data_IF_274442245251
#
_entry.id   IF_274442245251
#
_cell.length_a   1.000
_cell.length_b   1.000
_cell.length_c   1.000
_cell.angle_alpha   90.00
_cell.angle_beta   90.00
_cell.angle_gamma   90.00
#
_symmetry.space_group_name_H-M   'P 1'
#
loop_
_entity.id
_entity.type
_entity.pdbx_description
1 polymer ?
#
# COMPACT_ATOMS: atom_id res chain seq x y z
N UNK A 1 -3.94 -20.73 -23.53
CA UNK A 1 -1.95 -20.29 -23.40
C UNK A 1 -1.78 -19.89 -23.93
N UNK A 2 -0.96 -20.26 -25.37
CA UNK A 2 -0.37 -20.06 -26.22
C UNK A 2 -0.51 -18.17 -26.60
N UNK A 3 -1.89 -18.24 -27.00
CA UNK A 3 -2.30 -16.83 -27.02
C UNK A 3 -1.83 -15.80 -26.27
N UNK A 4 -2.46 -16.06 -24.74
CA UNK A 4 -1.80 -15.14 -23.80
C UNK A 4 -0.45 -14.65 -23.91
N UNK A 5 0.51 -15.99 -23.61
CA UNK A 5 1.79 -15.65 -23.59
C UNK A 5 2.56 -14.87 -25.00
N UNK A 6 1.85 -14.93 -26.52
CA UNK A 6 2.13 -13.99 -27.24
C UNK A 6 1.89 -12.62 -27.46
N UNK A 7 0.54 -12.24 -26.17
CA UNK A 7 0.19 -11.03 -25.77
C UNK A 7 1.02 -10.18 -24.83
N UNK A 8 1.71 -10.92 -23.53
CA UNK A 8 2.52 -10.19 -23.10
C UNK A 8 3.68 -10.33 -23.53
N UNK A 9 4.44 -11.42 -24.53
CA UNK A 9 5.27 -10.94 -25.32
C UNK A 9 5.52 -10.33 -26.57
N UNK A 10 4.24 -9.18 -26.82
CA UNK A 10 3.82 -7.93 -27.44
C UNK A 10 4.03 -7.13 -26.48
N UNK A 11 3.51 -6.91 -25.62
CA UNK A 11 3.48 -6.03 -24.65
C UNK A 11 4.72 -5.81 -23.80
N UNK A 12 5.15 -6.33 -23.91
CA UNK A 12 6.71 -6.51 -23.18
C UNK A 12 7.90 -5.48 -23.87
N UNK A 13 8.35 -5.90 -24.71
CA UNK A 13 8.97 -4.72 -25.39
C UNK A 13 8.30 -3.74 -25.65
N UNK A 14 7.17 -3.17 -25.74
CA UNK A 14 6.72 -1.86 -26.20
C UNK A 14 6.54 -1.29 -24.65
N UNK A 15 6.20 -1.62 -23.41
CA UNK A 15 6.74 -1.07 -21.99
C UNK A 15 8.00 -0.99 -22.39
N UNK A 16 9.07 -1.84 -22.15
CA UNK A 16 10.32 -1.59 -22.49
C UNK A 16 11.15 -0.76 -23.24
N UNK A 17 10.63 -0.23 -24.03
CA UNK A 17 10.58 1.15 -25.21
C UNK A 17 9.86 2.48 -24.53
N UNK A 18 9.41 2.09 -23.99
CA UNK A 18 8.03 3.45 -22.93
C UNK A 18 8.50 3.85 -22.12
N UNK A 19 9.51 2.55 -21.27
CA UNK A 19 10.50 3.28 -19.91
C UNK A 19 11.95 3.56 -20.24
N UNK A 20 12.36 3.76 -21.18
CA UNK A 20 13.71 4.16 -21.56
C UNK A 20 13.12 5.41 -22.27
N UNK A 21 11.76 5.74 -22.96
CA UNK A 21 11.45 7.41 -22.95
C UNK A 21 11.32 7.91 -22.12
N UNK A 22 10.27 7.56 -21.01
CA UNK A 22 10.33 8.31 -19.78
C UNK A 22 11.53 8.55 -19.62
N UNK A 23 12.18 7.79 -18.93
CA UNK A 23 13.64 7.81 -18.31
C UNK A 23 14.42 8.98 -18.50
N UNK A 24 14.51 9.65 -20.54
CA UNK A 24 15.23 10.51 -21.44
C UNK A 24 13.96 11.63 -20.89
N UNK A 25 12.63 11.85 -20.08
CA UNK A 25 11.95 12.69 -20.70
C UNK A 25 11.83 14.04 -19.87
N UNK A 26 11.93 15.20 -19.99
CA UNK A 26 11.67 16.60 -18.98
C UNK A 26 10.76 16.32 -18.28
N UNK A 27 10.81 16.63 -16.88
CA UNK A 27 9.68 16.79 -15.76
C UNK A 27 8.47 17.22 -16.28
N UNK A 28 8.77 18.36 -17.02
CA UNK A 28 7.80 19.11 -17.56
C UNK A 28 7.30 18.19 -18.52
N UNK A 29 7.50 17.63 -18.97
CA UNK A 29 6.65 16.94 -20.00
C UNK A 29 5.76 15.44 -19.41
N UNK A 30 6.29 14.83 -17.94
CA UNK A 30 5.87 14.13 -17.85
C UNK A 30 4.72 14.89 -17.01
N UNK A 31 4.81 15.89 -15.95
CA UNK A 31 3.40 16.46 -15.68
C UNK A 31 2.35 17.45 -16.68
N UNK A 32 2.86 17.69 -17.53
CA UNK A 32 2.16 18.09 -18.89
C UNK A 32 1.25 16.72 -18.84
N UNK A 33 1.71 15.73 -19.39
CA UNK A 33 1.09 14.29 -19.51
C UNK A 33 0.38 13.83 -18.39
N UNK A 34 0.49 13.82 -16.74
CA UNK A 34 -0.39 13.70 -15.83
C UNK A 34 -1.39 14.79 -15.73
N UNK A 35 -1.46 16.02 -16.26
CA UNK A 35 -2.57 16.84 -16.41
C UNK A 35 -3.29 16.50 -17.86
N UNK A 36 -2.91 16.10 -18.64
CA UNK A 36 -3.67 15.42 -19.84
C UNK A 36 -4.27 14.31 -19.85
N UNK A 37 -3.26 13.55 -19.21
CA UNK A 37 -4.67 11.90 -18.49
C UNK A 37 -5.47 12.33 -18.00
N UNK A 38 -5.68 13.34 -17.03
CA UNK A 38 -6.55 13.96 -15.72
C UNK A 38 -7.94 14.29 -16.95
N UNK A 39 -7.28 15.45 -18.04
CA UNK A 39 -8.64 16.10 -18.63
C UNK A 39 -9.03 15.44 -19.66
N UNK A 40 -8.03 14.11 -20.19
CA UNK A 40 -9.01 13.22 -20.79
C UNK A 40 -9.87 11.93 -19.95
N UNK A 41 -9.56 11.80 -18.55
CA UNK A 41 -10.08 10.76 -17.89
C UNK A 41 -11.69 11.54 -17.61
N UNK A 42 -11.57 13.20 -17.52
CA UNK A 42 -13.10 13.64 -17.50
C UNK A 42 -13.68 13.70 -18.70
N UNK A 43 -13.40 13.82 -19.49
CA UNK A 43 -13.50 14.02 -21.28
C UNK A 43 -14.14 12.95 -21.24
N UNK A 44 -14.10 11.66 -21.11
CA UNK A 44 -14.17 10.48 -21.04
C UNK A 44 -15.43 9.80 -19.98
N UNK A 45 -15.60 10.70 -19.12
CA UNK A 45 -16.45 10.33 -17.96
C UNK A 45 -17.44 9.52 -18.31
N UNK A 46 -18.24 9.59 -19.37
CA UNK A 46 -19.67 9.19 -19.63
C UNK A 46 -19.37 7.70 -20.11
N UNK A 47 -18.41 7.42 -20.92
CA UNK A 47 -18.07 6.35 -21.42
C UNK A 47 -17.61 5.58 -20.03
N UNK A 48 -16.85 5.88 -19.02
CA UNK A 48 -16.45 5.13 -17.60
C UNK A 48 -17.57 4.45 -17.09
N UNK A 49 -18.48 5.92 -16.66
CA UNK A 49 -19.52 5.12 -15.93
C UNK A 49 -20.75 4.53 -16.50
N UNK A 50 -20.43 4.39 -17.97
CA UNK A 50 -21.33 3.32 -18.48
C UNK A 50 -20.88 2.16 -18.80
N UNK A 51 -19.42 2.10 -18.66
CA UNK A 51 -18.72 0.61 -18.98
C UNK A 51 -18.75 0.10 -17.27
N UNK A 52 -18.42 1.06 -16.27
CA UNK A 52 -18.96 0.53 -15.07
C UNK A 52 -19.97 0.28 -14.34
N UNK A 53 -21.19 0.93 -14.78
CA UNK A 53 -22.20 0.02 -14.35
C UNK A 53 -22.89 -1.37 -15.16
N UNK A 54 -22.42 -1.68 -16.35
CA UNK A 54 -21.98 -2.95 -17.03
C UNK A 54 -21.45 -3.67 -15.80
N UNK A 55 -20.33 -3.36 -15.36
CA UNK A 55 -19.13 -4.53 -14.47
C UNK A 55 -20.49 -4.80 -13.05
N UNK A 56 -20.69 -3.22 -12.11
CA UNK A 56 -21.49 -3.57 -11.19
C UNK A 56 -22.71 -4.33 -11.35
N UNK A 57 -23.71 -4.34 -12.54
CA UNK A 57 -24.81 -4.95 -12.91
C UNK A 57 -24.36 -6.39 -12.60
N UNK A 58 -23.39 -6.91 -13.37
CA UNK A 58 -22.99 -8.39 -13.47
C UNK A 58 -22.03 -8.93 -12.40
N UNK A 59 -21.72 -8.17 -11.86
CA UNK A 59 -21.43 -8.52 -10.06
C UNK A 59 -22.30 -8.32 -8.93
N UNK A 60 -23.36 -7.57 -9.43
CA UNK A 60 -24.53 -8.00 -8.11
C UNK A 60 -25.07 -9.35 -8.95
N UNK A 61 -25.47 -9.69 -9.84
CA UNK A 61 -25.70 -10.90 -10.79
C UNK A 61 -25.09 -11.81 -10.12
N UNK A 62 -23.65 -11.61 -10.58
CA UNK A 62 -23.26 -12.83 -9.67
C UNK A 62 -22.97 -13.01 -8.59
N UNK A 63 -24.39 -12.31 -7.37
CA UNK A 63 -23.74 -12.41 -5.92
C UNK A 63 -22.99 -12.03 -5.29
N UNK A 64 -22.08 -11.10 -5.17
CA UNK A 64 -21.01 -10.34 -4.54
C UNK A 64 -21.73 -9.80 -3.94
N UNK A 65 -20.25 -9.79 -2.73
CA UNK A 65 -20.84 -8.67 -1.54
C UNK A 65 -20.64 -7.16 -1.30
N UNK A 66 -21.74 -6.40 -0.77
CA UNK A 66 -22.17 -5.14 -0.89
C UNK A 66 -20.55 -4.67 -0.94
N UNK A 67 -19.90 -4.91 0.08
CA UNK A 67 -18.46 -4.33 -0.08
C UNK A 67 -17.34 -4.19 -1.21
N UNK A 68 -17.96 -5.21 -1.72
CA UNK A 68 -17.36 -5.22 -3.16
C UNK A 68 -17.88 -4.81 -4.84
N UNK A 69 -18.99 -4.75 -4.36
CA UNK A 69 -19.86 -3.82 -5.41
C UNK A 69 -19.29 -2.19 -5.16
N UNK A 70 -19.54 -1.70 -3.74
CA UNK A 70 -18.83 -0.25 -3.21
C UNK A 70 -17.77 -0.33 -4.11
N UNK A 71 -16.92 -0.89 -3.68
CA UNK A 71 -15.29 -0.84 -3.95
C UNK A 71 -15.29 -0.90 -5.91
N UNK A 72 -15.90 -1.98 -6.24
CA UNK A 72 -16.07 -1.52 -7.95
C UNK A 72 -17.00 -0.11 -8.40
N UNK A 73 -18.28 0.20 -7.70
CA UNK A 73 -18.56 1.55 -7.91
C UNK A 73 -18.18 2.81 -8.67
N UNK A 74 -17.77 3.18 -9.62
CA UNK A 74 -17.49 4.62 -9.68
C UNK A 74 -18.74 5.50 -10.23
N UNK A 75 -18.73 7.09 -9.69
CA UNK A 75 -19.85 8.07 -9.50
C UNK A 75 -19.09 8.77 -10.25
N UNK A 76 -19.57 9.89 -10.77
CA UNK A 76 -18.90 11.26 -10.71
C UNK A 76 -17.71 11.78 -10.23
N UNK A 77 -18.22 12.20 -8.67
CA UNK A 77 -17.18 12.61 -8.23
C UNK A 77 -16.29 11.48 -8.04
N UNK A 78 -16.34 10.42 -8.01
CA UNK A 78 -15.11 9.27 -7.38
C UNK A 78 -14.42 9.51 -9.43
N UNK A 79 -14.81 9.87 -9.99
CA UNK A 79 -13.92 9.65 -11.25
C UNK A 79 -13.40 11.17 -11.37
N UNK A 80 -14.31 12.16 -10.68
CA UNK A 80 -13.61 13.71 -10.37
C UNK A 80 -12.25 13.62 -9.31
N UNK A 81 -12.35 12.70 -8.60
CA UNK A 81 -10.93 12.07 -7.36
C UNK A 81 -10.10 12.11 -7.62
N UNK A 82 -10.34 10.90 -9.22
CA UNK A 82 -9.33 10.27 -9.77
C UNK A 82 -8.61 11.14 -10.91
N UNK A 83 -9.09 12.26 -11.49
CA UNK A 83 -8.32 13.40 -12.03
C UNK A 83 -7.83 13.89 -11.54
N UNK A 84 -8.09 14.72 -10.17
CA UNK A 84 -7.45 15.24 -9.13
C UNK A 84 -6.55 14.49 -8.35
N UNK A 85 -6.70 13.60 -8.22
CA UNK A 85 -5.22 12.76 -7.43
C UNK A 85 -4.27 12.60 -8.99
N UNK A 86 -4.48 12.46 -10.16
CA UNK A 86 -3.42 12.85 -11.21
C UNK A 86 -2.92 14.10 -11.23
N UNK A 87 -3.50 14.97 -11.05
CA UNK A 87 -3.35 16.63 -10.84
C UNK A 87 -2.38 17.01 -9.57
N UNK A 88 -2.60 16.28 -8.46
CA UNK A 88 -1.62 16.06 -7.23
C UNK A 88 0.01 15.23 -7.94
N UNK A 89 -0.35 13.88 -8.00
CA UNK A 89 0.64 13.58 -8.05
C UNK A 89 1.75 14.54 -9.92
N UNK A 90 0.78 14.92 -10.46
CA UNK A 90 1.52 16.29 -11.05
C UNK A 90 2.23 16.70 -10.34
N UNK A 91 1.82 17.62 -9.46
CA UNK A 91 2.29 18.50 -8.60
C UNK A 91 3.29 17.99 -7.57
N UNK A 92 3.80 17.35 -7.46
CA UNK A 92 4.82 16.19 -6.67
C UNK A 92 6.29 16.37 -7.52
N UNK A 93 7.14 16.72 -6.42
CA UNK A 93 8.69 16.50 -6.88
C UNK A 93 9.12 15.28 -7.51
N UNK A 94 9.63 14.93 -8.65
CA UNK A 94 10.16 14.18 -9.15
C UNK A 94 11.39 13.73 -8.31
N UNK A 95 11.42 12.26 -8.09
CA UNK A 95 12.32 11.50 -7.97
C UNK A 95 12.99 11.35 -8.69
N UNK A 96 13.32 10.94 -10.21
CA UNK A 96 14.29 10.52 -11.02
C UNK A 96 15.24 11.62 -11.73
N UNK A 97 16.85 11.54 -11.47
CA UNK A 97 17.44 12.52 -11.22
C UNK A 97 17.84 13.21 -10.23
N UNK A 98 17.62 13.29 -9.07
CA UNK A 98 17.60 13.80 -7.80
C UNK A 98 19.08 12.79 -6.86
N UNK A 99 19.98 13.84 -6.74
CA UNK A 99 21.09 13.56 -6.42
C UNK A 99 21.10 13.17 -4.56
N UNK A 100 21.40 11.83 -4.43
CA UNK A 100 21.39 11.06 -3.07
C UNK A 100 22.63 11.59 -2.06
N UNK A 101 23.45 11.44 -2.90
CA UNK A 101 25.25 11.66 -2.16
C UNK A 101 25.72 12.03 -3.38
N UNK A 102 26.47 13.14 -2.90
CA UNK A 102 27.88 13.47 -3.95
C UNK A 102 29.22 13.10 -2.79
N UNK A 103 30.34 12.96 -3.51
CA UNK A 103 31.57 12.91 -3.14
C UNK A 103 33.04 12.88 -3.64
N UNK A 104 33.95 13.05 -3.61
CA UNK A 104 35.30 13.25 -4.37
C UNK A 104 36.28 12.48 -3.42
N UNK A 105 36.60 11.53 -4.19
CA UNK A 105 38.25 10.54 -3.65
C UNK A 105 39.09 11.51 -3.59
N UNK A 106 40.36 11.25 -2.95
CA UNK A 106 41.52 11.43 -3.21
C UNK A 106 42.68 11.45 -4.22
N UNK A 107 41.94 10.42 -5.34
CA UNK A 107 42.68 10.06 -6.74
C UNK A 107 41.72 11.65 -7.48
N UNK A 108 41.03 12.61 -7.15
CA UNK A 108 40.32 13.30 -7.84
C UNK A 108 38.90 12.85 -8.52
N UNK A 109 38.63 11.90 -8.62
CA UNK A 109 37.49 10.77 -8.71
C UNK A 109 36.24 11.77 -8.05
N UNK A 110 35.00 12.41 -8.94
CA UNK A 110 34.03 12.65 -8.32
C UNK A 110 32.68 11.85 -8.76
N UNK A 111 32.20 11.17 -7.49
CA UNK A 111 31.05 10.40 -7.48
C UNK A 111 29.74 10.87 -7.32
N UNK A 112 28.71 10.95 -7.74
CA UNK A 112 27.45 11.13 -7.32
C UNK A 112 26.47 9.66 -7.28
N UNK A 113 25.77 9.59 -5.99
CA UNK A 113 24.26 8.70 -5.97
C UNK A 113 23.33 9.09 -6.37
N UNK A 114 22.83 9.03 -8.16
CA UNK A 114 21.91 9.59 -8.43
C UNK A 114 20.45 8.77 -8.66
N UNK A 115 19.03 9.05 -8.09
CA UNK A 115 18.18 8.30 -8.26
C UNK A 115 17.70 7.69 -10.05
N UNK A 116 17.18 6.91 -10.04
CA UNK A 116 16.89 6.35 -11.73
C UNK A 116 14.98 5.74 -11.62
N UNK A 117 14.57 5.24 -12.75
CA UNK A 117 13.66 4.80 -12.49
C UNK A 117 13.86 3.16 -12.56
N UNK A 118 13.00 2.24 -11.99
CA UNK A 118 12.76 0.89 -11.89
C UNK A 118 13.18 0.42 -13.32
N UNK A 119 12.20 0.72 -14.46
CA UNK A 119 11.74 0.70 -15.47
C UNK A 119 10.53 -0.02 -15.82
N UNK A 120 9.74 -1.01 -15.97
CA UNK A 120 8.73 -1.54 -16.06
C UNK A 120 7.83 -2.51 -14.82
N UNK A 121 7.13 -1.31 -14.46
CA UNK A 121 6.36 -2.00 -13.06
C UNK A 121 5.30 -3.04 -13.73
N UNK A 122 5.02 -3.98 -12.77
CA UNK A 122 3.47 -5.11 -13.14
C UNK A 122 2.88 -4.90 -12.42
N UNK A 123 1.76 -4.53 -12.80
CA UNK A 123 0.59 -4.08 -11.58
C UNK A 123 -0.57 -5.11 -11.81
N UNK A 124 -0.85 -5.78 -10.48
CA UNK A 124 -2.09 -6.51 -10.51
C UNK A 124 -3.31 -6.47 -9.63
N UNK A 125 -4.16 -5.91 -9.88
CA UNK A 125 -5.24 -5.71 -8.89
C UNK A 125 -6.56 -6.09 -8.67
N UNK A 126 -7.11 -5.88 -7.62
CA UNK A 126 -8.61 -6.70 -7.83
C UNK A 126 -9.42 -5.13 -7.26
N UNK A 127 -10.93 -5.44 -7.80
CA UNK A 127 -12.05 -4.59 -7.38
C UNK A 127 -11.96 -3.35 -7.32
N UNK A 128 -10.99 -2.29 -7.85
CA UNK A 128 -10.61 -1.22 -7.54
C UNK A 128 -10.58 -0.78 -9.03
N UNK A 129 -11.49 0.15 -9.94
CA UNK A 129 -11.28 1.15 -11.26
C UNK A 129 -10.25 1.84 -10.71
N UNK A 130 -10.23 3.09 -10.18
CA UNK A 130 -9.42 4.09 -9.30
C UNK A 130 -7.73 3.38 -9.43
N UNK A 131 -7.28 2.07 -8.83
CA UNK A 131 -6.19 2.10 -8.72
C UNK A 131 -5.66 1.69 -10.20
N UNK A 132 -6.17 1.73 -11.19
CA UNK A 132 -5.71 2.13 -12.84
C UNK A 132 -4.97 3.13 -13.00
N UNK A 133 -6.05 4.30 -12.10
CA UNK A 133 -5.29 5.50 -12.82
C UNK A 133 -4.06 5.92 -11.77
N UNK A 134 -4.15 5.39 -10.16
CA UNK A 134 -3.39 5.82 -8.99
C UNK A 134 -1.89 5.66 -9.84
N UNK A 135 -2.14 3.89 -9.98
CA UNK A 135 -0.76 2.74 -10.28
C UNK A 135 -0.29 4.12 -11.53
N UNK A 136 -1.10 4.18 -12.96
CA UNK A 136 -0.72 4.83 -14.11
C UNK A 136 0.12 6.20 -13.67
N UNK A 137 -0.58 6.53 -12.50
CA UNK A 137 -0.26 8.31 -12.38
C UNK A 137 1.49 7.88 -11.63
N UNK A 138 1.34 6.77 -10.77
CA UNK A 138 2.70 7.29 -10.03
C UNK A 138 3.94 6.20 -10.33
N UNK A 139 3.65 5.50 -11.58
CA UNK A 139 5.02 4.81 -11.93
C UNK A 139 4.86 6.18 -13.16
N UNK A 140 4.03 7.15 -14.02
CA UNK A 140 4.38 7.57 -14.73
C UNK A 140 5.20 8.13 -13.89
N UNK A 141 4.68 9.20 -13.60
CA UNK A 141 5.75 10.43 -12.57
C UNK A 141 7.03 9.97 -11.66
N UNK A 142 7.48 9.10 -11.39
CA UNK A 142 8.58 8.51 -11.37
C UNK A 142 8.97 7.57 -12.34
N UNK A 143 8.75 7.95 -13.46
CA UNK A 143 9.75 7.35 -15.04
C UNK A 143 9.66 5.82 -15.18
N UNK A 144 8.51 5.42 -14.17
CA UNK A 144 8.75 4.37 -15.15
C UNK A 144 7.15 3.98 -16.37
N UNK A 145 7.38 2.98 -17.04
CA UNK A 145 6.41 2.32 -17.83
C UNK A 145 5.41 0.83 -16.95
N UNK A 146 4.21 0.85 -16.73
CA UNK A 146 3.47 -0.03 -16.12
C UNK A 146 2.77 -0.45 -17.13
N UNK A 147 2.51 -2.36 -16.37
CA UNK A 147 1.95 -3.05 -17.24
C UNK A 147 0.87 -3.35 -16.07
N UNK A 148 -0.49 -3.00 -16.50
CA UNK A 148 -1.89 -3.08 -15.75
C UNK A 148 -2.80 -4.46 -15.83
N UNK A 149 -3.00 -5.09 -14.93
CA UNK A 149 -3.91 -6.53 -14.56
C UNK A 149 -4.91 -6.32 -13.58
N UNK A 150 -5.92 -6.19 -13.74
CA UNK A 150 -6.99 -5.25 -12.71
C UNK A 150 -7.83 -7.32 -13.16
N UNK A 151 -8.50 -7.00 -12.04
CA UNK A 151 -9.66 -8.34 -11.63
C UNK A 151 -10.93 -8.19 -12.78
N UNK A 152 -11.43 -9.61 -13.28
CA UNK A 152 -12.57 -9.72 -14.25
C UNK A 152 -13.48 -9.25 -14.22
N UNK A 153 -14.10 -8.63 -12.85
CA UNK A 153 -15.20 -7.93 -12.44
C UNK A 153 -15.49 -6.41 -12.88
N UNK A 154 -13.77 -5.59 -13.45
CA UNK A 154 -13.78 -4.47 -13.62
C UNK A 154 -13.29 -4.34 -15.11
N UNK A 155 -13.16 -5.03 -15.85
CA UNK A 155 -12.45 -5.08 -16.98
C UNK A 155 -12.87 -4.42 -18.21
N UNK A 156 -14.10 -4.06 -18.21
CA UNK A 156 -14.61 -2.72 -19.00
C UNK A 156 -14.47 -1.40 -18.70
N UNK A 157 -14.86 -1.15 -17.14
CA UNK A 157 -14.01 0.04 -16.27
C UNK A 157 -12.92 -0.24 -16.68
N UNK A 158 -12.37 -0.57 -16.83
CA UNK A 158 -10.21 -0.37 -16.24
C UNK A 158 -10.07 0.05 -18.40
N UNK A 159 -10.74 -0.92 -18.82
CA UNK A 159 -10.28 -0.62 -20.36
C UNK A 159 -10.74 0.58 -20.95
N UNK A 160 -12.35 1.18 -20.38
CA UNK A 160 -12.68 2.56 -20.76
C UNK A 160 -11.56 3.60 -20.08
N UNK A 161 -11.03 3.27 -19.06
CA UNK A 161 -9.80 4.17 -18.06
C UNK A 161 -8.53 3.92 -18.68
N UNK A 162 -7.95 3.23 -19.19
CA UNK A 162 -6.83 2.73 -19.74
C UNK A 162 -6.59 3.47 -21.30
N UNK A 163 -7.76 3.63 -22.08
CA UNK A 163 -7.97 4.34 -23.15
C UNK A 163 -7.85 6.02 -23.26
N UNK A 164 -8.72 6.03 -21.87
CA UNK A 164 -8.48 7.67 -21.38
C UNK A 164 -6.80 8.42 -21.09
N UNK A 165 -6.37 7.45 -20.41
CA UNK A 165 -4.80 7.50 -19.96
C UNK A 165 -4.20 8.01 -21.24
N UNK A 166 -4.35 6.52 -22.03
CA UNK A 166 -3.29 6.48 -23.21
C UNK A 166 -3.42 7.86 -24.12
N UNK A 167 -4.69 7.93 -24.33
CA UNK A 167 -5.10 9.42 -25.60
C UNK A 167 -4.39 10.78 -24.91
N UNK A 168 -4.28 10.80 -23.21
CA UNK A 168 -3.61 12.05 -22.80
C UNK A 168 -2.18 11.65 -22.39
N UNK A 169 -1.38 10.60 -22.93
CA UNK A 169 0.11 10.55 -23.31
C UNK A 169 0.40 10.78 -24.16
N UNK A 170 -0.52 10.51 -25.30
CA UNK A 170 -0.05 10.45 -26.94
C UNK A 170 -0.40 12.32 -27.04
N UNK A 171 -1.68 12.40 -25.95
CA UNK A 171 -1.70 14.35 -26.37
C UNK A 171 -0.33 15.11 -26.02
N UNK A 172 0.33 15.01 -24.55
CA UNK A 172 1.72 14.79 -24.36
C UNK A 172 3.08 14.72 -25.20
N UNK A 173 3.01 13.46 -26.18
CA UNK A 173 4.02 13.21 -27.18
C UNK A 173 4.97 12.51 -26.24
N UNK A 174 3.73 11.51 -25.13
CA UNK A 174 4.75 9.98 -24.86
C UNK A 174 4.15 9.30 -25.09
N UNK A 175 4.87 8.15 -25.58
CA UNK A 175 3.97 6.56 -25.77
C UNK A 175 2.96 6.19 -25.26
N UNK A 176 2.09 5.67 -25.49
CA UNK A 176 0.78 5.41 -25.37
C UNK A 176 1.02 4.07 -24.12
N UNK A 177 2.28 3.40 -24.87
CA UNK A 177 2.69 1.81 -24.49
C UNK A 177 3.14 2.10 -22.83
N UNK A 178 3.41 3.09 -22.21
CA UNK A 178 4.09 4.20 -20.90
C UNK A 178 2.92 3.33 -19.70
N UNK A 179 1.38 2.93 -20.43
CA UNK A 179 0.26 2.93 -19.09
C UNK A 179 -0.04 1.78 -20.28
N UNK A 180 -0.31 0.02 -20.32
CA UNK A 180 -0.47 -0.99 -20.92
C UNK A 180 -2.11 -1.28 -19.79
N UNK A 181 -2.89 -2.10 -20.20
CA UNK A 181 -3.84 -2.81 -19.47
C UNK A 181 -4.03 -4.11 -20.43
N UNK A 182 -3.25 -5.36 -19.60
CA UNK A 182 -4.07 -6.74 -19.95
C UNK A 182 -5.15 -6.86 -20.15
N UNK A 183 -5.51 -6.65 -21.84
CA UNK A 183 -7.03 -6.87 -22.00
C UNK A 183 -8.47 -7.96 -21.55
N UNK A 184 -7.76 -8.89 -21.25
CA UNK A 184 -8.42 -10.09 -20.90
C UNK A 184 -8.61 -10.81 -19.00
N UNK A 185 -9.42 -11.16 -18.87
CA UNK A 185 -9.63 -11.70 -17.60
C UNK A 185 -9.36 -12.90 -17.43
N UNK A 186 -8.67 -13.77 -17.61
CA UNK A 186 -7.85 -14.92 -17.59
C UNK A 186 -6.82 -14.85 -16.28
N UNK A 187 -6.41 -15.92 -15.68
CA UNK A 187 -6.20 -15.98 -14.09
C UNK A 187 -5.06 -16.04 -14.66
N UNK A 188 -4.32 -17.16 -16.02
CA UNK A 188 -3.10 -17.30 -16.31
C UNK A 188 -1.94 -16.49 -16.81
N UNK A 189 -2.64 -15.05 -16.82
CA UNK A 189 -2.16 -13.64 -16.66
C UNK A 189 -1.72 -13.25 -15.73
N UNK A 190 -1.85 -13.63 -14.46
CA UNK A 190 -1.24 -13.30 -12.98
C UNK A 190 0.21 -14.32 -13.08
N UNK A 191 0.37 -15.67 -13.61
CA UNK A 191 1.24 -16.48 -13.64
C UNK A 191 2.25 -15.86 -14.63
N UNK A 192 1.82 -15.58 -15.97
CA UNK A 192 2.35 -15.07 -17.24
C UNK A 192 3.19 -13.62 -16.48
N UNK A 193 2.68 -12.80 -15.62
CA UNK A 193 2.86 -11.57 -15.96
C UNK A 193 4.17 -11.95 -14.54
N UNK A 194 4.34 -12.45 -13.65
CA UNK A 194 4.94 -13.08 -12.12
C UNK A 194 5.89 -13.84 -12.92
N UNK A 195 6.42 -14.44 -13.83
CA UNK A 195 7.07 -15.49 -14.55
C UNK A 195 7.75 -14.17 -15.92
N UNK A 196 7.44 -12.91 -16.23
CA UNK A 196 8.27 -12.30 -16.97
C UNK A 196 9.24 -11.61 -16.58
N UNK A 197 10.38 -12.55 -16.37
CA UNK A 197 11.93 -12.12 -16.33
C UNK A 197 12.14 -10.98 -17.82
N UNK A 198 12.77 -10.62 -17.60
CA UNK A 198 13.64 -9.05 -18.82
C UNK A 198 12.52 -8.34 -19.27
N UNK A 199 11.16 -8.37 -19.09
CA UNK A 199 9.62 -7.74 -19.14
C UNK A 199 9.25 -6.55 -17.71
N UNK A 200 9.19 -7.32 -16.94
CA UNK A 200 8.72 -6.46 -15.68
C UNK A 200 10.20 -6.19 -14.41
N UNK A 201 10.12 -5.24 -14.34
CA UNK A 201 11.47 -4.93 -13.37
C UNK A 201 10.79 -5.28 -11.53
N UNK A 202 10.05 -4.61 -11.26
CA UNK A 202 8.76 -4.82 -10.09
C UNK A 202 7.51 -5.06 -10.55
N UNK A 203 7.31 -6.40 -9.58
CA UNK A 203 5.39 -6.53 -9.05
C UNK A 203 4.84 -6.53 -8.29
N UNK A 204 3.88 -5.82 -8.57
CA UNK A 204 3.38 -5.15 -7.14
C UNK A 204 1.46 -5.77 -7.20
N UNK A 205 1.51 -6.65 -6.00
CA UNK A 205 0.22 -7.21 -6.29
C UNK A 205 -0.71 -6.48 -5.03
N UNK A 206 -2.18 -5.90 -5.32
CA UNK A 206 -2.39 -5.12 -4.98
C UNK A 206 -4.32 -6.11 -4.34
N UNK A 207 -4.66 -6.81 -3.79
CA UNK A 207 -5.60 -7.72 -3.72
C UNK A 207 -5.60 -8.87 -2.34
N UNK A 208 -6.25 -9.83 -2.07
CA UNK A 208 -6.48 -10.29 -0.96
C UNK A 208 -5.60 -10.96 -0.91
N UNK A 209 -5.64 -12.18 0.06
CA UNK A 209 -3.99 -13.11 0.57
C UNK A 209 -3.90 -13.66 -0.66
N UNK A 210 -4.92 -14.40 -1.06
CA UNK A 210 -4.90 -15.68 -2.20
C UNK A 210 -4.59 -15.29 -3.49
N UNK A 211 -4.46 -13.64 -3.89
CA UNK A 211 -3.89 -13.06 -4.52
C UNK A 211 -2.44 -13.36 -5.02
N UNK A 212 -2.20 -12.63 -3.57
CA UNK A 212 -1.03 -12.48 -3.16
C UNK A 212 0.21 -13.44 -3.12
N UNK A 213 -0.75 -14.82 -2.42
CA UNK A 213 0.22 -15.97 -2.27
C UNK A 213 0.44 -16.79 -4.17
N UNK A 214 -0.79 -16.65 -4.71
CA UNK A 214 -0.47 -17.09 -6.12
C UNK A 214 1.02 -16.38 -6.99
N UNK A 215 0.85 -15.10 -6.73
CA UNK A 215 1.79 -14.05 -7.25
C UNK A 215 3.28 -14.65 -6.85
N UNK A 216 3.35 -14.91 -5.63
CA UNK A 216 4.62 -15.28 -4.95
C UNK A 216 4.94 -16.91 -4.92
N UNK A 217 4.14 -17.61 -5.23
CA UNK A 217 4.64 -19.16 -5.91
C UNK A 217 4.91 -18.87 -7.23
N UNK A 218 4.21 -18.37 -8.36
CA UNK A 218 5.08 -18.01 -9.62
C UNK A 218 5.75 -17.29 -9.79
N UNK A 219 6.21 -16.03 -9.02
CA UNK A 219 6.89 -15.04 -9.19
C UNK A 219 8.58 -15.69 -9.16
N UNK A 220 8.69 -15.33 -10.53
CA UNK A 220 10.45 -14.89 -10.93
C UNK A 220 11.20 -13.76 -11.16
N UNK A 221 10.32 -13.00 -11.09
CA UNK A 221 10.66 -10.84 -10.67
C UNK A 221 10.88 -10.64 -9.10
N UNK A 222 11.19 -9.91 -9.19
CA UNK A 222 11.02 -8.82 -7.82
C UNK A 222 8.99 -8.49 -7.06
N UNK A 223 8.44 -8.84 -6.56
CA UNK A 223 7.38 -8.35 -6.15
C UNK A 223 7.92 -7.61 -4.56
N UNK A 224 6.53 -6.59 -4.34
CA UNK A 224 6.53 -6.13 -3.30
C UNK A 224 5.41 -6.53 -2.64
N UNK A 225 5.31 -6.43 -1.29
CA UNK A 225 4.00 -6.87 -0.81
C UNK A 225 3.80 -6.97 -0.11
N UNK A 226 2.92 -6.62 0.40
CA UNK A 226 1.82 -7.07 2.34
C UNK A 226 1.34 -8.03 2.22
N UNK A 227 0.99 -9.22 3.21
CA UNK A 227 0.00 -10.37 3.36
C UNK A 227 -1.30 -9.81 4.02
N UNK A 228 -1.22 -9.47 5.35
CA UNK A 228 -2.39 -9.06 6.66
C UNK A 228 -1.35 -8.08 7.47
N UNK A 229 -2.49 -7.16 7.70
CA UNK A 229 -2.17 -6.35 8.24
C UNK A 229 -2.35 -6.28 9.97
N UNK A 230 -1.69 -7.38 10.68
CA UNK A 230 -2.03 -7.13 11.94
C UNK A 230 -1.32 -6.38 12.87
N UNK A 231 -1.97 -5.33 13.43
CA UNK A 231 -1.72 -4.01 13.96
C UNK A 231 -2.17 -4.73 15.52
N UNK A 232 -0.98 -3.96 15.98
CA UNK A 232 -0.61 -3.88 17.52
C UNK A 232 -1.00 -2.41 18.21
N UNK A 233 -1.49 -2.37 19.33
CA UNK A 233 -1.18 -1.27 20.25
C UNK A 233 -1.04 -1.75 21.27
N UNK A 234 0.00 -1.27 22.32
CA UNK A 234 0.79 -1.40 23.87
C UNK A 234 0.30 -0.23 24.53
N UNK A 235 -0.80 -0.50 25.21
CA UNK A 235 -0.73 0.44 26.08
C UNK A 235 0.47 -0.15 27.81
N UNK A 236 1.13 1.58 27.86
CA UNK A 236 2.45 1.36 29.09
C UNK A 236 1.89 1.59 30.24
N UNK A 237 2.67 0.84 31.26
CA UNK A 237 2.52 1.44 32.68
C UNK A 237 2.34 2.92 32.65
N UNK A 238 3.22 3.76 32.29
CA UNK A 238 3.24 5.41 31.69
C UNK A 238 2.32 6.08 31.02
N UNK A 239 1.17 5.87 30.62
CA UNK A 239 0.54 6.02 29.39
C UNK A 239 -0.44 7.13 29.76
N UNK A 240 -0.77 8.47 29.26
CA UNK A 240 -1.69 8.76 29.80
C UNK A 240 -3.06 8.08 28.97
N UNK A 241 -4.04 7.72 30.09
CA UNK A 241 -5.27 6.66 29.63
C UNK A 241 -6.06 7.24 28.64
N UNK A 242 -5.96 8.66 29.01
CA UNK A 242 -7.03 9.52 28.17
C UNK A 242 -6.54 9.35 26.60
N UNK A 243 -5.35 9.85 26.44
CA UNK A 243 -4.74 9.69 25.19
C UNK A 243 -4.84 8.28 24.46
N UNK A 244 -4.48 7.26 25.45
CA UNK A 244 -4.49 5.81 25.03
C UNK A 244 -5.63 5.69 24.66
N UNK A 245 -7.16 5.67 25.50
CA UNK A 245 -8.48 5.74 24.75
C UNK A 245 -8.49 5.67 23.52
N UNK A 246 -8.48 7.75 23.60
CA UNK A 246 -8.47 7.93 21.95
C UNK A 246 -7.97 7.54 20.61
N UNK A 247 -6.45 6.87 20.92
CA UNK A 247 -5.70 6.25 19.87
C UNK A 247 -6.57 4.98 19.85
N UNK A 248 -6.81 3.95 20.86
CA UNK A 248 -7.49 2.90 20.42
C UNK A 248 -8.42 2.95 19.94
N UNK A 249 -9.38 3.61 20.09
CA UNK A 249 -10.42 3.95 19.71
C UNK A 249 -11.16 4.36 18.25
N UNK A 250 -9.80 5.09 18.16
CA UNK A 250 -9.54 5.59 16.60
C UNK A 250 -9.06 4.81 15.47
N UNK A 251 -7.86 4.13 16.00
CA UNK A 251 -6.97 3.08 15.32
C UNK A 251 -7.65 1.51 15.22
N UNK A 252 -8.86 1.52 16.06
CA UNK A 252 -10.01 0.42 15.59
C UNK A 252 -10.93 1.14 14.93
N UNK A 253 -11.57 1.99 15.26
CA UNK A 253 -13.26 2.10 14.86
C UNK A 253 -13.33 3.46 13.39
N UNK A 254 -12.50 3.90 13.39
CA UNK A 254 -12.19 5.23 12.69
C UNK A 254 -12.57 4.06 11.07
N UNK A 255 -12.00 3.10 10.55
CA UNK A 255 -11.85 2.16 9.24
C UNK A 255 -12.12 0.75 9.36
N UNK A 256 -12.53 0.02 10.41
CA UNK A 256 -12.13 -1.03 10.83
C UNK A 256 -11.30 -2.32 9.30
N UNK A 257 -11.84 -2.01 8.00
CA UNK A 257 -11.83 -2.78 6.76
C UNK A 257 -10.04 -2.41 6.32
N UNK A 258 -9.08 -2.07 7.18
CA UNK A 258 -7.89 -1.45 6.22
C UNK A 258 -6.75 -2.05 7.03
N UNK A 259 -5.68 -2.50 6.20
CA UNK A 259 -4.57 -3.00 7.29
C UNK A 259 -3.97 -2.17 8.23
N UNK A 260 -4.16 -1.01 8.14
CA UNK A 260 -3.58 -0.35 9.40
C UNK A 260 -4.65 0.21 10.24
N UNK A 261 -5.78 -0.56 10.56
CA UNK A 261 -6.51 -0.65 11.73
C UNK A 261 -5.91 -1.53 12.48
N UNK A 262 -6.06 -1.66 13.98
CA UNK A 262 -5.38 -2.71 15.23
C UNK A 262 -6.31 -3.66 14.99
N UNK A 263 -5.64 -5.54 15.59
CA UNK A 263 -5.85 -5.61 15.60
C UNK A 263 -6.03 -6.56 16.72
N UNK A 264 -5.07 -6.13 17.20
CA UNK A 264 -4.44 -6.56 18.95
C UNK A 264 -3.75 -5.08 19.39
N UNK A 265 -4.77 -5.29 21.02
CA UNK A 265 -5.09 -4.73 21.86
C UNK A 265 -4.24 -5.00 23.57
N UNK A 266 -2.65 -4.34 23.41
CA UNK A 266 -1.85 -4.80 24.87
C UNK A 266 -1.96 -4.20 25.85
N UNK A 267 -2.02 -4.58 26.97
CA UNK A 267 -1.93 -3.39 27.97
C UNK A 267 -1.43 -3.58 28.90
N UNK A 268 -0.52 -3.04 29.51
CA UNK A 268 0.22 -3.45 30.93
C UNK A 268 -0.71 -3.91 32.05
N UNK A 269 -0.12 -4.77 32.50
CA UNK A 269 -0.81 -5.12 33.82
C UNK A 269 -1.09 -4.62 35.03
N UNK A 270 -0.84 -3.37 35.23
CA UNK A 270 -0.70 -2.56 36.47
C UNK A 270 -1.69 -1.20 36.15
N UNK A 271 -1.86 -1.00 34.67
CA UNK A 271 -3.29 0.05 34.20
C UNK A 271 -4.06 -0.61 33.64
N UNK A 272 -4.25 -2.38 33.45
CA UNK A 272 -5.26 -3.08 32.44
C UNK A 272 -6.52 -2.75 33.54
N UNK A 273 -6.80 -2.96 34.68
CA UNK A 273 -8.18 -2.86 35.19
C UNK A 273 -8.57 -1.35 35.38
N UNK A 274 -7.79 -0.41 35.50
CA UNK A 274 -8.35 0.94 34.61
C UNK A 274 -8.40 1.34 33.44
N UNK A 275 -8.12 0.60 32.42
CA UNK A 275 -7.98 1.13 31.46
C UNK A 275 -9.04 0.15 30.32
N UNK A 276 -8.99 -1.04 30.56
CA UNK A 276 -9.89 -1.50 30.00
C UNK A 276 -11.58 -1.14 30.61
N UNK A 277 -11.99 -0.89 31.47
CA UNK A 277 -12.96 -0.54 32.22
C UNK A 277 -13.68 0.43 31.35
N UNK A 278 -12.55 1.46 30.99
CA UNK A 278 -13.07 2.65 29.78
C UNK A 278 -12.89 2.65 28.62
N UNK A 279 -11.83 2.09 28.39
CA UNK A 279 -11.76 1.82 26.79
C UNK A 279 -12.37 0.65 26.13
N UNK A 280 -12.50 0.04 27.44
CA UNK A 280 -13.91 -1.40 26.95
C UNK A 280 -15.10 -0.77 26.22
N UNK A 281 -15.39 -0.27 27.73
CA UNK A 281 -17.05 0.34 27.22
C UNK A 281 -16.60 0.99 25.65
N UNK A 282 -15.79 2.02 25.80
CA UNK A 282 -15.64 3.04 24.61
C UNK A 282 -15.98 2.12 23.20
N UNK A 283 -15.50 1.07 22.92
CA UNK A 283 -14.98 0.12 21.94
C UNK A 283 -16.35 -0.40 21.96
N UNK A 284 -16.81 -1.42 22.74
CA UNK A 284 -18.19 -1.41 23.15
C UNK A 284 -19.27 -1.07 22.41
N UNK A 285 -19.40 -0.14 22.62
CA UNK A 285 -20.65 0.74 22.83
C UNK A 285 -20.32 1.08 21.18
N UNK A 286 -19.12 1.21 20.39
CA UNK A 286 -19.46 1.69 19.10
C UNK A 286 -19.46 -0.12 18.40
N UNK A 287 -19.98 -1.21 19.20
CA UNK A 287 -20.22 -2.00 18.14
C UNK A 287 -19.10 -3.04 17.64
N UNK A 288 -17.84 -2.97 19.20
CA UNK A 288 -16.26 -3.79 18.97
C UNK A 288 -16.51 -5.27 19.63
N UNK A 289 -16.76 -6.23 18.66
CA UNK A 289 -16.15 -7.29 19.83
C UNK A 289 -15.06 -7.48 20.23
N UNK A 290 -15.08 -7.77 21.82
CA UNK A 290 -13.44 -7.75 22.29
C UNK A 290 -13.44 -10.02 22.39
N UNK A 291 -12.36 -9.96 22.29
CA UNK A 291 -11.52 -11.43 21.56
C UNK A 291 -10.60 -11.54 22.80
N UNK A 292 -10.69 -11.31 24.08
CA UNK A 292 -10.05 -11.35 25.00
C UNK A 292 -9.33 -12.48 25.72
N UNK A 293 -8.01 -12.80 26.21
CA UNK A 293 -7.00 -14.15 27.06
C UNK A 293 -7.48 -14.16 28.64
N UNK A 294 -7.22 -14.89 29.28
CA UNK A 294 -7.80 -15.03 30.41
C UNK A 294 -8.09 -13.71 31.34
N UNK A 295 -6.54 -13.04 31.50
CA UNK A 295 -6.43 -12.18 32.49
C UNK A 295 -7.62 -11.15 32.45
N UNK A 296 -7.37 -10.45 30.77
CA UNK A 296 -7.85 -9.29 30.41
C UNK A 296 -10.01 -9.77 30.26
N UNK A 297 -9.96 -10.86 30.24
CA UNK A 297 -11.15 -11.37 30.09
C UNK A 297 -12.00 -11.26 31.53
N UNK A 298 -11.19 -11.63 32.51
CA UNK A 298 -11.27 -11.79 34.08
C UNK A 298 -12.12 -10.33 33.98
N UNK A 299 -10.70 -8.92 33.94
CA UNK A 299 -11.00 -7.68 33.87
C UNK A 299 -12.51 -6.86 32.96
N UNK A 300 -12.42 -7.35 32.28
CA UNK A 300 -13.49 -7.29 30.91
C UNK A 300 -14.97 -7.24 31.75
N UNK A 301 -15.24 -8.70 32.45
CA UNK A 301 -16.16 -9.27 32.97
C UNK A 301 -16.84 -8.89 34.01
N UNK A 302 -15.50 -8.57 35.04
CA UNK A 302 -16.07 -7.60 36.26
C UNK A 302 -16.54 -5.97 35.61
N UNK A 303 -15.89 -5.76 34.64
CA UNK A 303 -16.19 -4.47 34.67
C UNK A 303 -17.81 -4.51 33.71
N UNK A 304 -18.42 -5.48 33.94
CA UNK A 304 -19.54 -6.16 33.18
C UNK A 304 -19.89 -5.86 31.35
N UNK A 305 -18.43 -5.77 30.91
CA UNK A 305 -18.52 -5.74 29.91
C UNK A 305 -18.66 -6.89 28.79
N UNK A 306 -19.68 -7.11 27.75
CA UNK A 306 -19.17 -7.73 26.84
C UNK A 306 -17.75 -8.42 26.32
N UNK A 307 -17.49 -9.71 26.52
CA UNK A 307 -16.13 -9.92 26.20
C UNK A 307 -16.23 -11.64 25.99
N UNK A 308 -15.50 -11.86 24.93
CA UNK A 308 -15.13 -13.78 24.56
C UNK A 308 -13.98 -14.02 24.70
N UNK A 309 -13.84 -15.65 25.23
CA UNK A 309 -12.48 -16.04 25.33
C UNK A 309 -11.93 -15.74 23.73
N UNK A 310 -10.56 -15.37 23.91
CA UNK A 310 -9.65 -15.08 22.58
C UNK A 310 -9.32 -16.84 22.03
N UNK A 311 -8.91 -17.36 21.67
CA UNK A 311 -8.11 -18.69 21.03
C UNK A 311 -6.48 -17.81 20.70
N UNK A 312 -5.48 -18.45 20.71
CA UNK A 312 -4.64 -18.36 19.75
C UNK A 312 -4.19 -17.33 18.44
N UNK A 313 -5.46 -18.21 17.87
CA UNK A 313 -5.42 -17.69 16.13
C UNK A 313 -5.92 -16.51 16.07
N UNK A 314 -6.58 -15.81 17.32
CA UNK A 314 -7.64 -14.55 17.44
C UNK A 314 -6.22 -13.25 17.78
N UNK A 315 -5.00 -13.80 17.85
CA UNK A 315 -4.04 -12.98 17.81
C UNK A 315 -3.04 -13.12 16.49
N UNK A 316 -3.65 -13.66 15.55
CA UNK A 316 -2.97 -14.18 13.67
C UNK A 316 -3.65 -13.79 12.84
N UNK A 317 -5.08 -13.21 13.47
CA UNK A 317 -6.11 -13.17 13.02
C UNK A 317 -6.24 -11.35 12.58
N UNK A 318 -6.27 -11.12 10.78
CA UNK A 318 -6.50 -9.61 10.39
C UNK A 318 -8.18 -9.88 10.14
N UNK A 319 -8.84 -9.23 11.23
CA UNK A 319 -10.37 -9.45 11.42
C UNK A 319 -11.39 -8.36 10.27
N UNK A 320 -10.55 -7.12 9.74
CA UNK A 320 -10.92 -6.14 9.04
C UNK A 320 -12.77 -6.22 9.44
N UNK A 321 -12.79 -6.42 10.63
CA UNK A 321 -14.22 -5.85 11.24
C UNK A 321 -14.17 -5.54 12.99
N UNK A 322 -15.41 -4.47 13.13
CA UNK A 322 -15.50 -4.94 14.55
C UNK A 322 -15.31 -5.49 15.48
N UNK A 323 -13.91 -6.57 15.41
CA UNK A 323 -13.20 -7.26 16.64
C UNK A 323 -12.01 -6.86 16.98
N UNK A 324 -11.23 -6.90 18.09
CA UNK A 324 -9.90 -7.06 19.18
C UNK A 324 -10.13 -7.67 19.79
N UNK A 325 -8.84 -8.46 19.67
CA UNK A 325 -8.13 -9.40 20.14
C UNK A 325 -7.75 -8.19 21.36
N UNK A 326 -7.14 -8.80 22.94
CA UNK A 326 -7.17 -8.02 24.14
C UNK A 326 -6.07 -8.80 24.72
N UNK A 327 -4.99 -8.68 25.10
CA UNK A 327 -4.17 -9.56 25.93
C UNK A 327 -3.80 -8.16 26.90
N UNK A 328 -3.31 -8.85 28.44
CA UNK A 328 -2.80 -8.27 29.29
C UNK A 328 -0.81 -8.84 28.96
N UNK A 329 -0.02 -7.66 29.33
CA UNK A 329 1.00 -8.18 29.34
C UNK A 329 1.86 -7.62 30.37
N UNK A 330 3.01 -8.23 30.65
CA UNK A 330 3.55 -8.02 32.37
C UNK A 330 4.42 -7.05 32.27
N UNK A 331 5.06 -6.39 30.99
CA UNK A 331 5.73 -5.73 30.45
C UNK A 331 6.09 -5.24 29.25
N UNK A 332 6.88 -3.78 28.89
CA UNK A 332 7.03 -3.49 27.39
C UNK A 332 8.04 -4.47 26.78
N UNK A 333 8.90 -5.87 27.37
CA UNK A 333 9.19 -6.74 26.58
C UNK A 333 8.34 -8.01 26.43
N UNK A 334 7.43 -8.43 27.07
CA UNK A 334 6.48 -9.41 26.61
C UNK A 334 5.44 -8.53 25.17
N UNK A 335 5.48 -7.45 25.58
CA UNK A 335 4.31 -6.73 24.40
C UNK A 335 5.49 -6.65 22.80
N UNK A 336 6.86 -6.88 23.08
CA UNK A 336 7.60 -6.97 21.76
C UNK A 336 7.59 -8.64 21.50
N UNK A 337 8.02 -8.77 22.42
CA UNK A 337 7.86 -10.80 22.23
C UNK A 337 6.95 -10.82 21.57
N UNK A 338 5.50 -10.38 22.14
CA UNK A 338 4.35 -10.87 21.38
C UNK A 338 3.47 -10.46 19.92
N UNK A 339 4.04 -9.07 19.99
CA UNK A 339 4.17 -8.25 18.50
C UNK A 339 4.87 -9.34 17.66
N UNK A 340 6.16 -9.60 17.93
CA UNK A 340 7.08 -10.31 16.74
C UNK A 340 7.02 -11.83 16.54
N UNK A 341 5.92 -12.38 17.55
CA UNK A 341 5.08 -13.81 17.10
C UNK A 341 4.43 -14.02 16.36
N UNK A 342 2.80 -12.65 16.80
CA UNK A 342 1.84 -12.79 16.42
C UNK A 342 1.47 -11.65 15.16
N UNK A 343 2.16 -10.75 15.17
CA UNK A 343 2.46 -9.25 14.41
C UNK A 343 2.43 -9.67 13.05
N UNK A 344 2.31 -8.73 11.56
CA UNK A 344 2.62 -9.20 10.80
C UNK A 344 3.51 -8.27 10.11
N UNK A 345 4.70 -7.54 10.86
CA UNK A 345 5.44 -6.55 10.63
C UNK A 345 4.78 -5.41 9.97
N UNK A 346 3.48 -5.13 9.67
CA UNK A 346 2.66 -4.20 9.21
C UNK A 346 2.79 -2.62 10.04
N UNK A 347 2.34 -2.66 11.29
CA UNK A 347 1.75 -0.93 11.89
C UNK A 347 1.91 -1.48 13.54
N UNK A 348 2.83 -0.71 14.59
CA UNK A 348 2.83 -0.93 15.42
C UNK A 348 2.85 0.28 16.28
N UNK A 349 2.09 0.32 17.75
CA UNK A 349 2.28 1.66 18.73
C UNK A 349 2.34 1.35 19.78
N UNK A 350 3.39 2.19 20.16
CA UNK A 350 3.44 2.41 22.10
C UNK A 350 2.13 3.70 22.52
N UNK A 351 1.43 3.61 23.53
CA UNK A 351 1.48 4.72 24.51
C UNK A 351 1.95 4.66 25.21
N UNK A 352 2.94 6.13 25.83
CA UNK A 352 3.66 6.06 27.23
C UNK A 352 4.41 7.30 27.46
N UNK A 353 4.24 7.53 28.65
CA UNK A 353 5.18 9.14 28.84
C UNK A 353 6.08 8.62 29.08
N UNK A 354 6.94 7.43 29.48
CA UNK A 354 8.28 7.22 29.64
C UNK A 354 9.07 7.01 28.18
N UNK A 355 10.00 8.14 28.28
CA UNK A 355 10.79 7.94 26.73
C UNK A 355 12.00 6.54 26.62
N UNK A 356 12.18 6.41 27.16
CA UNK A 356 13.11 5.01 27.79
C UNK A 356 12.10 3.93 27.27
N UNK A 357 10.95 3.60 27.83
CA UNK A 357 10.60 2.58 27.42
C UNK A 357 9.63 2.53 25.84
N UNK A 358 9.68 3.78 25.33
CA UNK A 358 9.52 4.57 24.12
C UNK A 358 10.37 4.10 23.08
N UNK A 359 11.53 4.87 23.42
CA UNK A 359 12.70 3.82 22.31
C UNK A 359 13.10 2.43 23.03
N UNK A 360 13.07 1.96 23.59
CA UNK A 360 13.11 0.42 23.87
C UNK A 360 11.89 -0.30 23.09
N UNK A 361 11.01 0.32 22.81
CA UNK A 361 9.96 -0.63 21.99
C UNK A 361 9.92 -0.04 20.79
N UNK A 362 9.92 1.13 20.29
CA UNK A 362 10.89 1.79 19.24
C UNK A 362 12.26 1.25 18.15
N UNK A 363 12.79 0.57 18.99
CA UNK A 363 14.17 0.17 18.71
C UNK A 363 13.90 -1.74 18.55
N UNK A 364 12.74 -2.31 19.28
CA UNK A 364 12.66 -3.53 19.73
C UNK A 364 11.51 -4.43 18.55
N UNK A 365 10.84 -3.75 18.21
CA UNK A 365 9.44 -3.84 17.05
C UNK A 365 9.99 -3.54 16.09
N UNK A 366 10.23 -4.83 15.48
CA UNK A 366 10.37 -5.08 13.83
C UNK A 366 9.55 -5.32 13.37
N UNK A 367 8.96 -3.46 12.51
CA UNK A 367 7.63 -3.37 11.94
C UNK A 367 7.74 -2.18 10.62
N UNK A 368 7.22 -2.17 9.67
CA UNK A 368 7.24 -1.33 8.57
C UNK A 368 6.87 -0.01 9.15
N UNK A 369 6.27 0.81 10.04
CA UNK A 369 5.95 1.72 10.94
C UNK A 369 5.89 1.38 12.38
N UNK A 370 6.74 2.12 13.28
CA UNK A 370 6.52 2.02 14.56
C UNK A 370 6.56 3.26 14.94
N UNK A 371 5.65 3.17 15.87
CA UNK A 371 4.72 5.09 16.23
C UNK A 371 5.07 4.91 17.64
N UNK A 372 5.06 6.41 17.95
CA UNK A 372 5.12 6.63 19.73
C UNK A 372 4.03 8.03 19.77
N UNK A 373 2.98 7.88 20.62
CA UNK A 373 1.99 7.84 21.46
C UNK A 373 0.68 8.91 19.61
N UNK A 374 0.83 8.02 18.64
CA UNK A 374 0.23 7.87 17.86
C UNK A 374 -1.07 6.94 17.09
N UNK A 375 -2.24 6.94 16.73
CA UNK A 375 -2.97 6.07 15.91
C UNK A 375 -2.10 5.19 14.48
N UNK A 376 -2.20 3.89 14.29
CA UNK A 376 -1.86 3.48 13.27
C UNK A 376 -2.53 3.96 11.82
N UNK A 377 -3.51 3.94 12.06
CA UNK A 377 -4.09 5.32 11.07
C UNK A 377 -2.79 6.17 10.55
N UNK A 378 -2.29 6.64 10.87
CA UNK A 378 -1.27 7.45 10.61
C UNK A 378 -0.16 6.78 9.43
N UNK A 379 -0.38 4.99 9.51
CA UNK A 379 0.31 4.84 8.59
C UNK A 379 -0.19 4.54 6.52
N UNK A 380 -0.46 5.57 6.16
CA UNK A 380 -1.03 6.26 4.88
C UNK A 380 0.31 7.35 4.32
N UNK A 381 0.51 6.78 3.25
CA UNK A 381 0.78 7.89 2.34
C UNK A 381 0.88 9.20 2.18
N UNK A 382 -0.44 9.84 2.63
CA UNK A 382 -0.85 11.81 2.56
C UNK A 382 -0.22 11.71 3.89
N UNK A 383 -0.59 10.97 5.10
CA UNK A 383 -0.18 11.77 6.16
C UNK A 383 1.57 11.29 6.22
N UNK A 384 2.14 10.33 6.05
CA UNK A 384 3.54 10.55 5.59
C UNK A 384 3.97 11.92 4.89
N UNK A 385 3.03 12.72 4.72
CA UNK A 385 3.85 14.04 3.19
C UNK A 385 3.74 13.29 2.06
N UNK A 386 4.11 11.76 1.31
CA UNK A 386 4.06 11.64 0.58
C UNK A 386 3.08 12.19 -0.77
N UNK A 387 1.99 12.45 -0.72
CA UNK A 387 0.91 13.27 -1.71
C UNK A 387 0.08 12.38 -2.48
N UNK A 388 0.65 10.59 -2.56
CA UNK A 388 0.04 9.39 -3.03
C UNK A 388 1.07 8.23 -2.30
N UNK A 389 0.02 6.91 -2.23
CA UNK A 389 0.85 5.77 -1.98
C UNK A 389 0.47 4.65 -3.22
N UNK A 390 1.23 4.13 -4.01
CA UNK A 390 0.93 2.75 -4.59
C UNK A 390 0.69 1.83 -3.49
N UNK A 391 0.85 1.58 -2.35
CA UNK A 391 0.55 0.54 -1.30
C UNK A 391 1.44 0.71 -0.27
N UNK A 392 1.45 -0.68 0.42
CA UNK A 392 2.51 -0.75 2.22
C UNK A 392 3.36 -1.73 1.80
N UNK A 393 4.63 -1.70 1.73
CA UNK A 393 5.03 -3.18 2.22
C UNK A 393 5.41 -3.20 3.49
N UNK A 394 5.44 -5.08 4.01
CA UNK A 394 6.42 -5.56 4.93
C UNK A 394 7.92 -5.64 4.18
N UNK A 395 7.84 -5.99 3.56
CA UNK A 395 9.31 -6.79 3.02
C UNK A 395 10.58 -5.67 3.27
N UNK A 396 11.50 -6.03 3.98
CA UNK A 396 13.38 -5.50 3.79
C UNK A 396 13.50 -4.85 2.38
N UNK A 397 13.98 -5.58 1.40
CA UNK A 397 14.22 -5.35 0.20
C UNK A 397 12.91 -5.05 -0.99
N UNK A 398 12.75 -4.15 -1.80
CA UNK A 398 13.66 -2.99 -1.85
C UNK A 398 12.95 -1.87 -1.34
N UNK A 399 11.78 -1.79 -0.39
CA UNK A 399 11.20 -0.77 0.06
C UNK A 399 10.36 -1.46 1.36
N UNK A 400 10.24 -0.62 2.55
CA UNK A 400 9.19 -0.98 3.75
C UNK A 400 8.90 0.07 4.09
N UNK A 401 6.99 0.49 3.83
CA UNK A 401 6.34 0.58 4.77
C UNK A 401 5.65 1.12 3.75
N UNK A 402 5.01 2.84 3.89
CA UNK A 402 3.79 3.36 2.68
C UNK A 402 5.01 3.61 1.40
N UNK A 403 4.68 3.23 0.18
CA UNK A 403 5.03 3.39 -1.01
C UNK A 403 4.71 4.25 -2.00
N UNK A 404 5.64 5.73 -1.89
CA UNK A 404 5.23 6.88 -3.15
C UNK A 404 6.24 6.74 -4.15
N UNK A 405 6.25 7.71 -4.43
CA UNK A 405 7.12 8.04 -5.78
C UNK A 405 8.40 7.73 -5.32
N UNK A 406 8.93 7.30 -4.75
CA UNK A 406 10.76 7.35 -4.93
C UNK A 406 11.21 5.78 -4.30
N UNK A 407 10.12 5.12 -3.65
CA UNK A 407 9.75 3.31 -3.45
C UNK A 407 9.80 2.84 -5.17
N UNK A 408 9.35 4.09 -6.00
CA UNK A 408 9.21 3.55 -7.47
C UNK A 408 10.90 3.63 -7.88
N UNK A 409 12.01 4.00 -7.13
CA UNK A 409 12.83 4.35 -7.97
C UNK A 409 14.00 3.57 -7.31
N UNK A 410 15.76 3.85 -8.39
CA UNK A 410 16.65 2.82 -7.01
C UNK A 410 17.83 4.14 -7.40
N UNK A 411 18.81 3.49 -7.71
CA UNK A 411 20.34 4.76 -7.79
C UNK A 411 21.11 3.86 -8.60
N UNK A 412 21.36 4.80 -9.10
CA UNK A 412 22.86 4.55 -10.16
C UNK A 412 24.35 5.28 -9.38
N UNK A 413 25.19 5.08 -9.93
CA UNK A 413 26.33 5.90 -9.59
C UNK A 413 27.11 6.73 -10.50
N UNK A 414 26.98 7.77 -10.48
CA UNK A 414 27.76 8.32 -12.17
C UNK A 414 28.92 9.13 -11.47
N UNK A 415 30.00 8.39 -12.46
CA UNK A 415 31.40 8.80 -11.97
C UNK A 415 32.05 9.89 -12.46
N UNK A 416 32.93 11.15 -12.45
CA UNK A 416 33.26 12.19 -13.17
C UNK A 416 34.44 12.05 -12.58
N UNK A 417 35.62 11.80 -13.87
CA UNK A 417 37.32 11.63 -13.93
C UNK A 417 37.45 13.09 -15.08
N UNK A 418 38.91 12.66 -14.87
CA UNK A 418 39.68 13.59 -15.86
C UNK A 418 41.01 12.86 -16.09
N UNK A 419 40.80 11.47 -16.45
CA UNK A 419 42.12 10.47 -17.11
C UNK A 419 42.39 9.32 -15.84
N UNK A 420 41.97 9.27 -14.74
CA UNK A 420 42.32 8.51 -13.52
C UNK A 420 42.61 7.42 -13.65
N UNK A 421 43.29 6.04 -13.62
CA UNK A 421 43.32 4.66 -13.92
C UNK A 421 43.49 4.34 -12.86
N UNK A 422 43.26 2.72 -12.24
CA UNK A 422 43.28 1.88 -11.16
C UNK A 422 44.81 1.13 -11.41
N UNK A 423 45.67 1.71 -10.70
CA UNK A 423 46.94 1.08 -10.24
C UNK A 423 46.96 -0.54 -10.09
#
# INVERSE_FOLDING_TARGET
MADLAQLIAQMGPQARAAARTLAGAPPAQIDAALEAMAKELLAAQMDILNANAGDVAAAKAAGQTAALVDRLTLTPERVAACAEGLRKVASLPHPAGQVLREWTQPNGLKFAKVRVPLGVIGFIYESRPNVTVDAAGLCLKSGNAVILRGGSEALRTNTAIARALARGLTGAGLPAAAVQLVPVADRDTVRLLSEAVGVIDLLIPRGGRGLIESVVQFARVPVIKHYDGICALYVDTAADLVMAEKIAVNAKCSRPGVCNAIETLLVHRDVADKFLREAGRMLTDRGVKLRAEPRALAVLKKAGLPATAASNDDFRTEFLDLILAVKIVDDCTEAIAHITVHGSHHTDTIVTGDTATAEQFLAGVDSAVVLWNASTRFNDGHEFGFGAEIGISTDKLHARGPMGLEELTSYKYVVRGTGQVRG
#
